data_IF_508288958606
#
_entry.id   IF_508288958606
#
_cell.length_a   1.000
_cell.length_b   1.000
_cell.length_c   1.000
_cell.angle_alpha   90.00
_cell.angle_beta   90.00
_cell.angle_gamma   90.00
#
_symmetry.space_group_name_H-M   'P 1'
#
loop_
_entity.id
_entity.type
_entity.pdbx_description
1 polymer ?
#
# COMPACT_ATOMS: atom_id res chain seq x y z
N UNK A 1 20.46 0.45 -0.32
CA UNK A 1 19.02 0.41 -0.96
C UNK A 1 18.49 -1.21 -0.17
N UNK A 2 17.48 -1.30 -0.41
CA UNK A 2 16.65 -2.94 0.60
C UNK A 2 16.94 -3.49 -0.96
N UNK A 3 17.11 -4.71 -0.98
CA UNK A 3 16.83 -5.73 -2.56
C UNK A 3 15.45 -5.59 -2.78
N UNK A 4 15.23 -6.13 -3.82
CA UNK A 4 13.87 -5.86 -4.47
C UNK A 4 13.02 -7.06 -3.76
N UNK A 5 13.83 -8.11 -3.80
CA UNK A 5 12.98 -9.22 -2.86
C UNK A 5 12.81 -9.39 -1.22
N UNK A 6 13.19 -8.21 -0.68
CA UNK A 6 13.56 -7.66 0.62
C UNK A 6 12.19 -6.81 1.09
N UNK A 7 11.79 -6.17 -0.28
CA UNK A 7 11.06 -4.96 -0.60
C UNK A 7 9.39 -5.85 -0.59
N UNK A 8 9.64 -6.72 -1.37
CA UNK A 8 8.60 -7.74 -1.53
C UNK A 8 8.00 -8.69 -0.61
N UNK A 9 8.78 -9.35 0.69
CA UNK A 9 8.99 -9.61 1.43
C UNK A 9 8.18 -8.78 2.44
N UNK A 10 8.85 -7.74 3.02
CA UNK A 10 8.37 -6.44 3.46
C UNK A 10 6.34 -6.04 3.58
N UNK A 11 6.52 -6.00 2.47
CA UNK A 11 4.78 -5.80 1.49
C UNK A 11 4.17 -6.79 1.92
N UNK A 12 4.29 -7.85 1.47
CA UNK A 12 3.65 -8.90 1.89
C UNK A 12 3.30 -9.27 3.32
N UNK A 13 3.96 -8.80 4.32
CA UNK A 13 3.79 -9.22 5.76
C UNK A 13 3.39 -8.24 6.04
N UNK A 14 3.41 -7.00 5.71
CA UNK A 14 2.33 -5.90 6.22
C UNK A 14 1.32 -6.14 5.09
N UNK A 15 0.78 -6.59 4.64
CA UNK A 15 -0.50 -6.74 4.15
C UNK A 15 -1.16 -8.11 4.79
N UNK A 16 -0.60 -8.90 5.02
CA UNK A 16 -1.10 -10.04 6.18
C UNK A 16 -1.27 -9.47 7.75
N UNK A 17 -0.19 -8.69 7.98
CA UNK A 17 -0.89 -7.78 9.01
C UNK A 17 -2.09 -7.07 9.56
N UNK A 18 -2.84 -6.62 8.05
CA UNK A 18 -4.22 -5.91 7.51
C UNK A 18 -3.79 -4.41 7.77
N UNK A 19 -2.29 -4.26 7.18
CA UNK A 19 -2.41 -2.99 6.58
C UNK A 19 -2.50 -2.79 5.01
N UNK A 20 -3.35 -1.18 4.57
CA UNK A 20 -3.45 -1.10 3.57
C UNK A 20 -2.36 0.22 2.65
N UNK A 21 -2.49 0.19 1.18
CA UNK A 21 -1.88 1.18 1.25
C UNK A 21 -2.64 2.58 0.66
N UNK A 22 -2.01 3.49 1.12
CA UNK A 22 -2.71 4.97 1.43
C UNK A 22 -1.61 5.37 0.18
N UNK A 23 -1.92 6.61 -0.84
CA UNK A 23 -1.70 7.27 -1.86
C UNK A 23 -2.01 8.50 -1.77
N UNK A 24 -0.90 9.37 -0.83
CA UNK A 24 -0.91 10.70 0.05
C UNK A 24 -1.82 11.77 -0.84
N UNK A 25 -0.83 12.01 -1.77
CA UNK A 25 -0.38 12.86 -2.86
C UNK A 25 -0.22 12.01 -4.52
N UNK A 26 -0.75 12.73 -5.48
CA UNK A 26 -0.21 12.58 -6.91
C UNK A 26 0.99 13.01 -7.43
N UNK A 27 1.88 13.48 -6.95
CA UNK A 27 3.23 14.10 -6.85
C UNK A 27 4.11 13.49 -6.24
N UNK A 28 3.82 12.27 -5.48
CA UNK A 28 4.79 11.56 -4.45
C UNK A 28 4.86 10.49 -5.62
N UNK A 29 6.38 9.92 -5.92
CA UNK A 29 6.46 8.94 -6.24
C UNK A 29 6.11 7.59 -5.49
N UNK A 30 6.01 7.63 -4.43
CA UNK A 30 5.37 6.83 -3.88
C UNK A 30 4.33 6.52 -3.09
N UNK A 31 3.89 5.22 -2.01
CA UNK A 31 2.93 5.58 -0.92
C UNK A 31 3.50 4.79 0.34
N UNK A 32 2.36 4.83 1.40
CA UNK A 32 2.73 4.65 2.30
C UNK A 32 1.52 3.43 3.16
N UNK A 33 2.05 2.85 4.07
CA UNK A 33 1.15 1.94 4.65
C UNK A 33 1.09 2.31 6.24
N UNK A 34 -0.88 2.17 5.93
CA UNK A 34 -1.34 2.88 7.16
C UNK A 34 -2.34 1.45 7.57
N UNK A 35 -2.25 1.99 9.08
CA UNK A 35 -2.89 0.41 9.63
C UNK A 35 -4.49 0.95 9.91
N UNK A 36 -5.66 0.18 10.56
CA UNK A 36 -7.07 0.51 10.32
C UNK A 36 -7.71 1.49 11.76
N UNK A 37 -6.05 2.48 11.93
CA UNK A 37 -6.34 3.83 12.46
C UNK A 37 -5.87 4.78 11.67
N UNK A 38 -5.24 4.68 10.67
CA UNK A 38 -4.90 5.42 9.18
C UNK A 38 -3.52 6.18 10.15
N UNK A 39 -3.01 4.87 10.56
CA UNK A 39 -1.17 5.50 11.35
C UNK A 39 -0.49 4.76 10.34
N UNK A 40 0.83 5.77 10.18
CA UNK A 40 1.99 5.45 9.71
C UNK A 40 2.88 4.93 10.70
N UNK A 41 2.68 3.25 10.51
CA UNK A 41 3.86 2.61 11.87
C UNK A 41 5.19 2.08 10.96
N UNK A 42 5.18 2.23 9.68
CA UNK A 42 6.57 2.04 9.01
C UNK A 42 7.03 2.73 8.44
N UNK A 43 8.46 3.16 8.23
CA UNK A 43 9.19 4.10 7.57
C UNK A 43 9.03 3.41 6.15
N UNK A 44 9.15 2.84 5.97
CA UNK A 44 8.62 1.64 4.43
C UNK A 44 7.36 2.43 3.27
N UNK A 45 8.19 2.93 2.62
CA UNK A 45 7.50 3.64 1.33
C UNK A 45 7.97 3.05 0.50
N UNK A 46 7.15 2.02 -0.32
CA UNK A 46 7.03 1.49 -1.78
C UNK A 46 7.46 2.09 -3.05
N UNK A 47 7.80 2.37 -3.58
CA UNK A 47 7.26 3.19 -5.06
C UNK A 47 6.25 2.61 -5.74
N UNK A 48 5.14 3.71 -6.17
CA UNK A 48 4.43 3.51 -7.32
C UNK A 48 4.30 2.24 -8.08
N UNK A 49 5.69 2.34 -8.91
CA UNK A 49 5.88 1.71 -9.30
C UNK A 49 6.23 0.16 -9.40
N UNK A 50 6.63 -0.23 -7.86
CA UNK A 50 6.47 -1.69 -6.86
C UNK A 50 5.36 -2.33 -6.87
N UNK A 51 4.16 -0.77 -6.62
CA UNK A 51 3.27 -1.29 -6.08
C UNK A 51 2.39 -2.00 -7.82
N UNK A 52 2.33 -1.24 -8.71
CA UNK A 52 2.22 -1.59 -9.80
C UNK A 52 2.21 -3.18 -10.55
N UNK A 53 4.14 -3.29 -9.76
CA UNK A 53 4.66 -4.94 -10.34
C UNK A 53 3.99 -5.62 -9.24
N UNK A 54 3.58 -5.78 -8.06
CA UNK A 54 2.54 -6.19 -7.14
C UNK A 54 1.47 -6.34 -7.53
N UNK A 55 1.15 -5.63 -8.22
CA UNK A 55 0.22 -5.95 -8.87
C UNK A 55 -0.88 -6.98 -9.83
N UNK A 56 0.31 -6.96 -10.80
CA UNK A 56 0.70 -8.21 -11.83
C UNK A 56 1.33 -8.94 -11.21
N UNK A 57 2.06 -9.37 -10.20
CA UNK A 57 2.69 -10.53 -9.73
C UNK A 57 1.90 -11.51 -8.65
N UNK A 58 0.38 -11.64 -8.52
CA UNK A 58 -0.32 -12.37 -8.40
C UNK A 58 -0.20 -13.01 -7.07
N UNK A 59 0.64 -12.14 -6.10
CA UNK A 59 0.88 -12.56 -4.72
C UNK A 59 0.00 -11.81 -3.61
N UNK A 60 -0.99 -10.87 -4.69
CA UNK A 60 -1.86 -10.18 -4.03
C UNK A 60 -3.22 -9.83 -4.95
N UNK A 61 -4.74 -9.35 -4.21
CA UNK A 61 -5.43 -9.59 -5.06
C UNK A 61 -5.79 -8.18 -4.70
N UNK A 62 -6.52 -7.23 -5.32
CA UNK A 62 -7.02 -6.13 -4.93
C UNK A 62 -8.67 -6.42 -4.24
N UNK A 63 -9.30 -6.22 -2.99
CA UNK A 63 -10.06 -6.29 -2.69
C UNK A 63 -10.93 -5.06 -2.74
N UNK A 64 -10.25 -3.88 -2.58
CA UNK A 64 -10.79 -2.44 -3.01
C UNK A 64 -9.62 -1.50 -3.33
N UNK A 65 -9.99 -0.11 -4.24
CA UNK A 65 -9.10 0.78 -4.58
C UNK A 65 -9.96 1.99 -4.94
N UNK A 66 -10.09 2.90 -4.23
CA UNK A 66 -10.20 3.94 -4.13
C UNK A 66 -10.21 5.22 -5.71
N UNK A 67 -10.62 5.49 -6.93
CA UNK A 67 -9.83 5.84 -7.87
C UNK A 67 -10.29 7.46 -7.90
N UNK A 68 -10.80 8.37 -7.32
CA UNK A 68 -11.72 9.28 -7.47
C UNK A 68 -10.54 10.26 -6.15
N UNK A 69 -9.72 11.12 -6.30
CA UNK A 69 -9.31 12.55 -4.88
C UNK A 69 -10.01 12.93 -4.28
N UNK A 70 -10.50 12.78 -3.22
CA UNK A 70 -11.22 13.92 -2.45
C UNK A 70 -10.50 15.00 -1.89
N UNK A 71 -10.99 16.54 -1.77
CA UNK A 71 -10.57 17.11 -1.29
C UNK A 71 -10.96 17.91 0.19
N UNK A 72 -10.11 18.33 1.25
CA UNK A 72 -11.00 18.91 2.57
C UNK A 72 -10.11 19.74 2.29
N UNK A 73 -11.15 21.26 2.77
CA UNK A 73 -10.58 22.54 3.56
C UNK A 73 -10.02 22.81 4.68
N UNK A 74 -8.85 22.99 5.06
CA UNK A 74 -8.82 23.02 6.22
C UNK A 74 -7.63 24.65 6.54
N UNK A 75 -8.11 25.41 6.99
CA UNK A 75 -7.74 26.54 7.50
C UNK A 75 -7.40 27.17 6.41
N UNK A 76 -8.78 27.51 5.35
CA UNK A 76 -8.18 28.18 3.70
C UNK A 76 -7.51 27.20 3.33
N UNK A 77 -6.80 26.35 3.31
CA UNK A 77 -5.96 25.56 2.19
C UNK A 77 -6.88 24.21 2.14
N UNK A 78 -7.08 23.87 0.94
CA UNK A 78 -7.28 22.57 0.02
C UNK A 78 -6.39 21.28 -0.15
N UNK A 79 -6.89 20.61 0.85
CA UNK A 79 -5.75 19.67 1.28
C UNK A 79 -6.23 18.09 0.58
N UNK A 80 -5.34 17.29 -0.33
CA UNK A 80 -5.92 15.99 -0.47
C UNK A 80 -6.34 15.20 0.43
N UNK A 81 -7.42 14.02 0.33
CA UNK A 81 -7.59 12.96 1.15
C UNK A 81 -6.81 11.88 0.48
N UNK A 82 -6.64 11.14 0.86
CA UNK A 82 -5.95 9.83 0.72
C UNK A 82 -6.23 8.98 -0.18
N UNK A 83 -5.79 8.83 -1.23
CA UNK A 83 -6.73 7.25 -1.80
C UNK A 83 -6.27 6.06 -0.99
N UNK A 84 -7.08 5.20 -1.02
CA UNK A 84 -7.00 3.72 0.06
C UNK A 84 -6.93 2.55 -1.07
N UNK A 85 -6.47 2.03 -1.17
CA UNK A 85 -6.08 0.22 -1.78
C UNK A 85 -6.07 -0.78 -0.69
N UNK A 86 -6.73 -1.35 -0.65
CA UNK A 86 -7.38 -2.38 0.30
C UNK A 86 -6.67 -3.48 -0.60
N UNK A 87 -5.69 -4.68 -0.11
CA UNK A 87 -4.98 -5.48 -0.65
C UNK A 87 -5.58 -7.16 0.21
N UNK A 88 -5.44 -8.36 -0.40
CA UNK A 88 -5.40 -9.58 0.43
C UNK A 88 -4.45 -10.23 -0.34
N UNK A 89 -3.35 -11.05 0.72
CA UNK A 89 -2.77 -12.35 -0.01
C UNK A 89 -3.70 -13.41 -0.61
N UNK A 90 -3.05 -13.50 -1.91
CA UNK A 90 -3.47 -14.62 -2.47
C UNK A 90 -2.87 -16.23 -1.91
N UNK A 91 -3.21 -17.21 -2.44
CA UNK A 91 -2.08 -18.49 -2.30
C UNK A 91 -1.16 -18.71 -2.31
N UNK A 92 -0.30 -18.03 -3.21
CA UNK A 92 0.83 -17.96 -4.12
C UNK A 92 1.26 -16.72 -3.04
N UNK A 93 1.25 -16.14 -2.51
CA UNK A 93 1.73 -14.92 -1.53
C UNK A 93 1.59 -15.25 -0.33
N UNK A 94 0.83 -16.12 0.48
CA UNK A 94 0.86 -16.53 1.79
C UNK A 94 2.24 -17.67 1.61
N UNK A 95 2.21 -18.92 0.40
CA UNK A 95 3.56 -19.70 0.28
C UNK A 95 4.50 -19.57 -0.11
N UNK A 96 4.91 -17.53 -0.28
CA UNK A 96 5.69 -17.09 -0.32
C UNK A 96 6.12 -16.51 0.67
N UNK A 97 5.31 -16.51 1.93
CA UNK A 97 5.82 -15.99 2.89
C UNK A 97 6.01 -17.40 3.99
N UNK A 98 5.58 -18.32 3.54
CA UNK A 98 5.81 -19.52 4.49
C UNK A 98 4.59 -19.88 5.33
N UNK A 99 3.89 -18.70 5.57
CA UNK A 99 2.42 -18.96 6.31
C UNK A 99 1.28 -19.56 5.40
N UNK A 100 1.29 -21.11 6.47
CA UNK A 100 -0.06 -21.81 5.98
C UNK A 100 -1.56 -21.83 6.70
#
# INVERSE_FOLDING_TARGET
MKNENEQLIDFLNFINQGYVVSDEQDEDNFVVLVDENREILSDFKPSKDFIKEIEKSEFVTIVDKEKKREYFNSRGKRKPMPLITIYKLTSKGMDLLGKK
#
